data_IF_787975992791
#
_entry.id   IF_787975992791
#
_cell.length_a   1.000
_cell.length_b   1.000
_cell.length_c   1.000
_cell.angle_alpha   90.00
_cell.angle_beta   90.00
_cell.angle_gamma   90.00
#
_symmetry.space_group_name_H-M   'P 1'
#
loop_
_entity.id
_entity.type
_entity.pdbx_description
1 polymer ?
#
# COMPACT_ATOMS: atom_id res chain seq x y z
N UNK A 1 16.81 -6.51 2.12
CA UNK A 1 15.48 -7.45 2.50
C UNK A 1 14.42 -6.58 2.08
N UNK A 2 12.90 -7.74 1.82
CA UNK A 2 11.66 -6.81 1.61
C UNK A 2 10.78 -7.88 2.21
N UNK A 3 9.51 -7.25 2.36
CA UNK A 3 8.37 -7.31 2.58
C UNK A 3 7.19 -7.03 1.53
N UNK A 4 6.71 -8.33 1.62
CA UNK A 4 5.64 -8.18 0.64
C UNK A 4 4.06 -8.32 1.46
N UNK A 5 2.81 -7.65 0.90
CA UNK A 5 1.63 -8.24 1.80
C UNK A 5 0.80 -7.85 0.27
N UNK A 6 -0.33 -8.88 -0.18
CA UNK A 6 -0.93 -8.27 -1.00
C UNK A 6 -2.80 -8.97 0.16
N UNK A 7 -3.74 -8.73 -0.62
CA UNK A 7 -5.04 -8.59 -0.48
C UNK A 7 -6.14 -8.51 -1.27
N UNK A 8 -6.91 -9.34 -1.18
CA UNK A 8 -8.25 -9.49 -2.35
C UNK A 8 -9.42 -9.83 -1.36
N UNK A 9 -9.99 -8.50 -1.49
CA UNK A 9 -11.20 -7.94 -0.50
C UNK A 9 -12.76 -8.32 -1.37
N UNK A 10 -13.72 -8.02 -0.12
CA UNK A 10 -14.92 -7.47 -0.44
C UNK A 10 -15.07 -5.81 -0.82
N UNK A 11 -14.05 -5.64 0.13
CA UNK A 11 -14.12 -3.93 0.66
C UNK A 11 -12.84 -3.22 0.44
N UNK A 12 -12.49 -1.69 0.21
CA UNK A 12 -11.35 -1.41 0.48
C UNK A 12 -10.06 -1.76 0.83
N UNK A 13 -9.05 -2.17 0.45
CA UNK A 13 -7.95 -2.34 1.09
C UNK A 13 -6.68 -1.85 1.38
N UNK A 14 -6.58 -0.33 0.80
CA UNK A 14 -5.59 0.47 1.05
C UNK A 14 -5.09 0.69 2.93
N UNK A 15 -5.93 0.23 3.65
CA UNK A 15 -5.35 1.13 4.94
C UNK A 15 -4.86 -0.24 5.26
N UNK A 16 -5.52 -1.61 5.05
CA UNK A 16 -5.07 -3.19 5.41
C UNK A 16 -3.70 -3.17 4.64
N UNK A 17 -3.55 -2.90 3.61
CA UNK A 17 -1.96 -2.70 2.98
C UNK A 17 -1.30 -2.23 4.09
N UNK A 18 -1.29 -1.08 4.01
CA UNK A 18 -0.76 0.13 4.99
C UNK A 18 -0.36 -0.21 6.60
N UNK A 19 -1.13 -0.94 7.01
CA UNK A 19 -1.06 -2.02 8.49
C UNK A 19 0.06 -3.31 7.66
N UNK A 20 -0.25 -3.90 6.77
CA UNK A 20 0.23 -4.54 7.06
C UNK A 20 1.91 -4.62 6.10
N UNK A 21 2.30 -3.69 6.20
CA UNK A 21 3.44 -2.85 5.73
C UNK A 21 3.94 -2.44 6.50
N UNK A 22 3.21 -1.73 7.69
CA UNK A 22 3.84 -0.78 9.16
C UNK A 22 4.68 -2.03 9.67
N UNK A 23 3.45 -3.43 9.94
CA UNK A 23 4.58 -4.83 10.51
C UNK A 23 5.28 -5.34 9.46
N UNK A 24 5.70 -5.43 8.61
CA UNK A 24 6.51 -5.94 7.53
C UNK A 24 7.84 -4.85 7.76
N UNK A 25 7.66 -3.17 8.13
CA UNK A 25 8.82 -2.59 7.87
C UNK A 25 9.99 -3.03 8.82
N UNK A 26 10.26 -3.83 9.46
CA UNK A 26 11.80 -4.05 9.68
C UNK A 26 12.47 -5.14 8.76
N UNK A 27 11.02 -5.50 7.65
CA UNK A 27 12.46 -6.13 6.82
C UNK A 27 12.46 -5.51 5.30
N UNK A 28 12.80 -4.30 5.68
CA UNK A 28 13.17 -3.17 4.23
C UNK A 28 12.39 -2.02 4.73
N UNK A 29 13.61 -0.74 5.02
CA UNK A 29 13.34 0.93 5.51
C UNK A 29 13.76 1.46 4.36
N UNK A 30 13.82 1.22 2.91
CA UNK A 30 14.44 2.30 1.87
C UNK A 30 13.70 2.75 0.90
N UNK A 31 12.47 1.96 1.15
CA UNK A 31 11.61 2.28 0.34
C UNK A 31 10.07 1.84 0.63
N UNK A 32 8.77 2.05 0.62
CA UNK A 32 7.24 1.05 0.51
C UNK A 32 7.05 1.64 -0.80
N UNK A 33 5.82 0.68 -1.34
CA UNK A 33 4.68 0.81 -2.49
C UNK A 33 3.25 0.31 -2.01
N UNK A 34 1.99 0.41 -2.46
CA UNK A 34 0.82 -0.18 -2.71
C UNK A 34 0.52 0.03 -3.99
N UNK A 35 -0.24 -0.52 -4.68
CA UNK A 35 -0.48 -0.77 -5.85
C UNK A 35 -2.06 -0.93 -5.62
N UNK A 36 -3.31 -0.59 -6.23
CA UNK A 36 -4.84 -0.99 -6.02
C UNK A 36 -5.61 -1.32 -7.23
N UNK A 37 -6.58 -2.29 -7.61
CA UNK A 37 -7.01 -2.29 -8.57
C UNK A 37 -8.31 -1.67 -8.55
N UNK A 38 -9.14 -0.59 -9.46
CA UNK A 38 -10.55 -0.15 -9.32
C UNK A 38 -10.67 0.36 -10.59
N UNK A 39 -12.12 -0.25 -10.74
CA UNK A 39 -12.92 -0.28 -12.46
C UNK A 39 -11.39 -0.74 -13.15
N UNK A 40 -10.93 -2.01 -13.04
CA UNK A 40 -9.81 -1.93 -13.88
C UNK A 40 -8.54 -1.41 -14.37
N UNK A 41 -8.72 -0.33 -13.51
CA UNK A 41 -7.38 0.90 -13.60
C UNK A 41 -6.36 0.22 -12.57
N UNK A 42 -5.00 0.29 -12.59
CA UNK A 42 -4.26 0.24 -11.00
C UNK A 42 -3.59 1.56 -10.88
N UNK A 43 -3.88 1.82 -9.45
CA UNK A 43 -4.02 3.20 -8.47
C UNK A 43 -2.44 2.48 -7.87
N UNK A 44 -1.16 3.54 -8.26
CA UNK A 44 0.08 2.65 -7.22
C UNK A 44 0.27 4.30 -6.76
N UNK A 45 0.72 3.80 -5.35
CA UNK A 45 1.67 4.83 -5.22
C UNK A 45 2.96 4.27 -4.12
N UNK A 46 4.63 5.12 -5.05
CA UNK A 46 5.36 4.44 -4.10
C UNK A 46 6.44 5.40 -4.36
N UNK A 47 7.25 5.68 -2.76
CA UNK A 47 8.36 6.24 -2.69
C UNK A 47 9.51 5.64 -1.84
N UNK A 48 10.68 6.53 -2.15
CA UNK A 48 11.80 5.96 -0.78
C UNK A 48 11.37 6.62 0.45
N UNK A 49 11.59 6.08 1.96
CA UNK A 49 11.39 6.23 3.33
C UNK A 49 10.52 5.11 3.56
N UNK A 50 10.17 5.48 4.94
CA UNK A 50 8.98 4.64 5.54
C UNK A 50 7.62 4.45 5.24
N UNK A 51 6.91 3.28 5.67
CA UNK A 51 6.23 2.90 5.49
C UNK A 51 4.96 4.53 5.93
N UNK A 52 4.96 4.96 7.10
CA UNK A 52 4.39 6.39 7.11
C UNK A 52 5.19 7.52 6.85
N UNK A 53 6.09 7.70 5.76
CA UNK A 53 5.97 9.13 5.19
C UNK A 53 6.14 8.65 3.40
N UNK A 54 5.89 7.50 3.09
CA UNK A 54 5.04 7.33 1.87
C UNK A 54 3.81 7.54 1.04
N UNK A 55 3.23 7.09 2.41
CA UNK A 55 2.02 7.22 2.46
C UNK A 55 1.00 7.85 3.02
N UNK A 56 0.61 9.42 2.47
CA UNK A 56 -0.21 10.51 3.41
C UNK A 56 -1.75 10.73 2.95
N UNK A 57 -2.30 11.27 3.73
CA UNK A 57 -4.05 10.87 3.77
C UNK A 57 -4.63 11.13 1.78
N UNK A 58 -3.82 11.97 1.29
CA UNK A 58 -4.05 12.65 -0.29
C UNK A 58 -3.64 11.09 -0.93
N UNK A 59 -2.77 10.11 -0.52
CA UNK A 59 -2.23 9.20 -1.34
C UNK A 59 -3.01 7.65 -1.24
N UNK A 60 -3.99 8.10 -0.01
CA UNK A 60 -4.31 6.77 0.58
C UNK A 60 -5.74 6.65 -0.19
N UNK A 61 -6.48 7.88 -0.27
CA UNK A 61 -7.63 8.60 -0.75
C UNK A 61 -7.28 8.41 -2.73
N UNK A 62 -6.48 8.58 -3.14
CA UNK A 62 -6.08 7.62 -4.65
C UNK A 62 -6.23 6.42 -4.59
N UNK A 63 -5.95 5.48 -3.64
CA UNK A 63 -5.99 4.32 -3.63
C UNK A 63 -7.33 2.99 -3.25
N UNK A 64 -8.46 3.78 -4.01
CA UNK A 64 -8.89 2.73 -4.03
C UNK A 64 -9.25 1.77 -4.68
N UNK A 65 -9.92 0.55 -4.32
CA UNK A 65 -10.17 -0.87 -5.10
C UNK A 65 -10.27 -1.92 -3.78
N UNK A 66 -10.71 -3.00 -3.93
CA UNK A 66 -11.07 -4.37 -3.09
C UNK A 66 -9.83 -4.98 -3.38
N UNK A 67 -8.65 -5.22 -4.44
CA UNK A 67 -7.45 -5.51 -4.63
C UNK A 67 -6.23 -4.97 -4.62
N UNK A 68 -5.34 -5.25 -4.21
CA UNK A 68 -4.28 -4.73 -3.96
C UNK A 68 -2.92 -5.68 -3.25
#
# INVERSE_FOLDING_TARGET
MCGIVGIVGKYPVNQALYDGLTVLQHRGQDAAGIVTVDNNTLRLRKANGLVKDVFETRHMQRLSGNIG
#
